data_IF_800973434646
#
_entry.id   IF_800973434646
#
_cell.length_a   1.000
_cell.length_b   1.000
_cell.length_c   1.000
_cell.angle_alpha   90.00
_cell.angle_beta   90.00
_cell.angle_gamma   90.00
#
_symmetry.space_group_name_H-M   'P 1'
#
loop_
_entity.id
_entity.type
_entity.pdbx_description
1 polymer ?
#
# COMPACT_ATOMS: atom_id res chain seq x y z
N UNK A 1 -18.38 6.89 -9.17
CA UNK A 1 -18.01 7.45 -7.90
C UNK A 1 -16.19 8.02 -8.14
N UNK A 2 -15.74 8.80 -8.32
CA UNK A 2 -14.36 9.90 -8.42
C UNK A 2 -13.92 9.68 -6.62
N UNK A 3 -12.62 9.15 -7.17
CA UNK A 3 -11.90 9.20 -5.69
C UNK A 3 -11.38 10.45 -5.06
N UNK A 4 -11.08 10.83 -4.49
CA UNK A 4 -10.48 12.12 -4.12
C UNK A 4 -8.48 11.95 -4.49
N UNK A 5 -8.39 11.36 -4.41
CA UNK A 5 -7.01 10.45 -4.82
C UNK A 5 -6.38 9.57 -5.79
N UNK A 6 -5.84 9.34 -6.82
CA UNK A 6 -5.36 8.64 -7.31
C UNK A 6 -4.52 7.60 -7.05
N UNK A 7 -4.12 6.66 -7.35
CA UNK A 7 -2.88 5.72 -6.89
C UNK A 7 -1.83 6.37 -8.36
N UNK A 8 -0.98 6.45 -8.23
CA UNK A 8 0.33 6.35 -9.00
C UNK A 8 0.05 4.94 -9.67
N UNK A 9 0.43 4.31 -10.82
CA UNK A 9 0.52 3.09 -11.27
C UNK A 9 1.88 3.12 -12.08
N UNK A 10 2.52 2.18 -11.99
CA UNK A 10 3.98 1.78 -12.55
C UNK A 10 3.77 1.64 -13.98
N UNK A 11 4.53 1.90 -14.54
CA UNK A 11 4.35 1.41 -16.43
C UNK A 11 5.03 0.21 -16.09
N UNK A 12 4.60 -0.90 -17.07
CA UNK A 12 5.45 -2.43 -17.04
C UNK A 12 6.89 -1.77 -18.29
N UNK A 13 7.71 -2.41 -17.58
CA UNK A 13 8.79 -2.67 -18.41
C UNK A 13 9.41 -4.13 -18.44
N UNK A 14 10.48 -3.62 -19.49
CA UNK A 14 11.39 -5.12 -19.43
C UNK A 14 12.61 -4.93 -18.49
N UNK A 15 12.90 -4.25 -17.98
CA UNK A 15 14.28 -4.20 -17.77
C UNK A 15 13.48 -3.10 -16.15
N UNK A 16 14.70 -3.31 -15.07
CA UNK A 16 15.09 -2.28 -14.01
C UNK A 16 15.38 -1.52 -14.12
N UNK A 17 15.25 -0.18 -14.74
CA UNK A 17 16.11 1.55 -14.65
C UNK A 17 17.00 1.30 -13.73
N UNK A 18 18.17 1.75 -14.23
CA UNK A 18 19.51 2.00 -13.22
C UNK A 18 20.00 3.17 -13.05
N UNK A 19 20.47 3.71 -12.73
CA UNK A 19 20.80 5.23 -11.76
C UNK A 19 20.66 6.18 -10.43
N UNK A 20 21.27 7.02 -10.19
CA UNK A 20 21.15 7.57 -8.67
C UNK A 20 20.08 8.20 -8.46
N UNK A 21 19.31 8.55 -9.82
CA UNK A 21 17.42 8.77 -9.88
C UNK A 21 16.60 7.99 -9.75
N UNK A 22 17.03 6.86 -9.17
CA UNK A 22 16.03 5.64 -8.98
C UNK A 22 16.19 4.79 -7.63
N UNK A 23 15.13 4.39 -7.31
CA UNK A 23 14.61 3.73 -5.64
C UNK A 23 14.10 2.31 -6.33
N UNK A 24 14.67 0.99 -5.87
CA UNK A 24 14.11 0.35 -6.33
C UNK A 24 13.01 -0.52 -4.52
N UNK A 25 12.15 -0.82 -5.09
CA UNK A 25 11.16 -1.44 -3.86
C UNK A 25 10.26 -3.05 -4.44
N UNK A 26 10.44 -4.10 -3.37
CA UNK A 26 10.19 -5.04 -3.61
C UNK A 26 8.63 -5.01 -4.27
N UNK A 27 8.54 -5.43 -5.36
CA UNK A 27 6.97 -5.75 -5.15
C UNK A 27 6.17 -6.96 -4.89
N UNK A 28 5.33 -6.41 -3.73
CA UNK A 28 4.67 -7.31 -3.27
C UNK A 28 2.94 -7.33 -4.01
N UNK A 29 2.70 -9.33 -3.78
CA UNK A 29 1.88 -9.41 -4.51
C UNK A 29 0.52 -9.57 -3.21
N UNK A 30 -0.63 -8.52 -4.01
CA UNK A 30 -1.36 -7.98 -2.95
C UNK A 30 -2.39 -6.94 -3.18
N UNK A 31 -3.16 -6.22 -1.94
CA UNK A 31 -3.94 -5.33 -2.43
C UNK A 31 -3.17 -3.80 -2.47
N UNK A 32 -3.15 -2.69 -3.04
CA UNK A 32 -3.01 -1.56 -2.86
C UNK A 32 -3.95 -0.75 -2.50
N UNK A 33 -3.80 -0.42 -1.33
CA UNK A 33 -4.97 0.33 -0.41
C UNK A 33 -4.42 1.98 -0.25
N UNK A 34 -5.27 2.46 -0.01
CA UNK A 34 -4.75 4.11 0.51
C UNK A 34 -5.14 4.72 1.67
N UNK A 35 -4.36 4.50 2.91
CA UNK A 35 -4.70 4.86 4.37
C UNK A 35 -5.02 5.90 3.76
N UNK A 36 -6.64 6.57 4.48
CA UNK A 36 -6.48 8.11 4.67
C UNK A 36 -7.10 8.19 6.25
N UNK A 37 -6.07 9.33 6.70
CA UNK A 37 -6.65 9.74 8.00
C UNK A 37 -6.75 10.99 8.29
N UNK A 38 -7.84 11.26 8.90
CA UNK A 38 -8.61 12.14 9.27
C UNK A 38 -8.73 12.75 10.64
N UNK A 39 -7.76 13.09 10.98
CA UNK A 39 -7.29 13.68 12.49
C UNK A 39 -7.39 12.09 13.38
N UNK A 40 -8.99 11.76 13.73
CA UNK A 40 -8.60 10.52 14.94
C UNK A 40 -9.60 9.45 13.74
N UNK A 41 -9.84 9.56 12.89
CA UNK A 41 -10.45 8.52 12.21
C UNK A 41 -9.14 7.98 10.57
N UNK A 42 -9.33 6.58 10.47
CA UNK A 42 -8.86 6.28 9.53
C UNK A 42 -9.46 5.25 8.77
N UNK A 43 -9.92 5.79 7.15
CA UNK A 43 -10.12 4.78 6.09
C UNK A 43 -9.31 3.93 5.38
N UNK A 44 -9.35 2.66 4.90
CA UNK A 44 -8.53 1.71 3.91
C UNK A 44 -9.60 1.73 3.05
N UNK A 45 -8.93 2.53 1.59
CA UNK A 45 -9.76 2.20 0.47
C UNK A 45 -9.00 1.48 -0.67
N UNK A 46 -9.41 0.86 -1.18
CA UNK A 46 -8.93 -0.02 -2.19
C UNK A 46 -8.56 0.78 -3.38
N UNK A 47 -8.19 0.41 -4.53
CA UNK A 47 -7.73 1.23 -5.78
C UNK A 47 -9.41 1.20 -6.51
N UNK A 48 -10.20 0.88 -6.60
CA UNK A 48 -11.52 1.04 -6.50
C UNK A 48 -12.55 1.45 -5.51
N UNK A 49 -11.99 2.67 -4.82
CA UNK A 49 -12.78 3.03 -3.88
C UNK A 49 -13.30 2.24 -2.62
N UNK A 50 -13.30 1.33 -2.42
CA UNK A 50 -14.15 0.20 -1.47
C UNK A 50 -14.00 0.85 -0.21
N UNK A 51 -14.33 0.62 0.92
CA UNK A 51 -14.07 0.82 2.38
C UNK A 51 -13.42 -0.56 2.80
N UNK A 52 -12.39 -0.93 3.54
CA UNK A 52 -11.99 -2.51 3.73
C UNK A 52 -11.51 -1.86 5.07
N UNK A 53 -11.78 -0.81 6.00
CA UNK A 53 -11.04 -0.62 7.02
C UNK A 53 -11.76 -1.76 8.22
N UNK A 54 -13.04 -2.17 7.60
CA UNK A 54 -13.74 -3.17 8.72
C UNK A 54 -13.05 -4.53 8.73
N UNK A 55 -12.30 -4.95 7.54
CA UNK A 55 -11.70 -6.23 7.36
C UNK A 55 -9.84 -5.74 7.43
N UNK A 56 -9.72 -4.75 7.84
CA UNK A 56 -7.54 -4.69 8.45
C UNK A 56 -8.41 -3.28 9.45
N UNK A 57 -9.16 -4.10 10.97
CA UNK A 57 -8.81 -3.36 12.05
C UNK A 57 -7.68 -2.75 12.64
N UNK A 58 -6.34 -3.45 12.67
CA UNK A 58 -5.05 -3.63 13.55
C UNK A 58 -4.40 -2.47 12.60
N UNK A 59 -4.89 -2.58 11.29
CA UNK A 59 -4.13 -1.88 10.03
C UNK A 59 -4.27 -0.17 10.55
N UNK A 60 -6.12 0.14 10.55
CA UNK A 60 -6.28 1.23 11.21
C UNK A 60 -6.02 1.91 12.24
N UNK A 61 -6.02 0.47 13.41
CA UNK A 61 -5.44 1.67 14.53
C UNK A 61 -3.90 2.03 14.65
N UNK A 62 -2.78 0.86 13.78
CA UNK A 62 -1.68 1.16 13.67
C UNK A 62 -1.18 3.01 12.66
N UNK A 63 -2.45 3.01 11.89
CA UNK A 63 -2.37 4.43 11.37
C UNK A 63 -2.33 5.57 12.19
N UNK A 64 -3.37 5.50 12.91
CA UNK A 64 -3.38 6.43 13.89
C UNK A 64 -2.74 7.07 14.99
N UNK A 65 -1.27 6.06 14.90
CA UNK A 65 -0.39 6.70 15.50
C UNK A 65 0.50 6.98 15.03
N UNK A 66 0.82 7.69 13.41
CA UNK A 66 0.88 8.00 12.57
C UNK A 66 0.73 9.94 12.12
N UNK A 67 1.41 10.62 11.75
CA UNK A 67 1.32 11.64 11.53
C UNK A 67 1.08 11.92 10.30
N UNK A 68 1.66 11.36 8.98
CA UNK A 68 1.12 11.36 7.91
C UNK A 68 -0.58 11.36 7.60
N UNK A 69 -1.36 12.06 6.60
CA UNK A 69 -3.04 11.96 6.15
C UNK A 69 -3.12 11.35 5.58
N UNK A 70 -2.26 10.76 4.65
CA UNK A 70 -1.97 9.63 3.45
C UNK A 70 -1.37 9.22 2.79
N UNK A 71 -1.32 7.93 3.34
CA UNK A 71 -0.12 6.68 3.04
C UNK A 71 -0.72 5.32 2.11
N UNK A 72 0.15 5.83 0.53
CA UNK A 72 -0.58 4.44 -0.10
C UNK A 72 0.59 3.42 0.49
N UNK A 73 -0.26 2.20 0.57
CA UNK A 73 0.06 0.83 1.31
C UNK A 73 -0.39 -0.42 0.68
N UNK A 74 0.51 -1.10 0.53
CA UNK A 74 0.33 -2.48 0.08
C UNK A 74 0.32 -4.12 1.10
N UNK A 75 -1.16 -4.06 0.66
CA UNK A 75 -1.34 -5.42 1.77
C UNK A 75 -1.18 -6.56 1.01
N UNK A 76 -0.40 -7.52 1.12
CA UNK A 76 0.17 -8.50 1.01
C UNK A 76 -0.46 -9.91 2.17
N UNK A 77 -0.88 -10.83 1.33
CA UNK A 77 -0.92 -12.04 2.41
C UNK A 77 -0.15 -13.20 2.21
N UNK A 78 0.86 -13.55 3.11
CA UNK A 78 1.89 -14.48 3.49
C UNK A 78 0.70 -15.77 4.20
N UNK A 79 0.88 -16.39 3.31
CA UNK A 79 0.69 -17.86 3.36
C UNK A 79 1.65 -18.47 4.17
N UNK A 80 1.54 -19.28 4.88
CA UNK A 80 2.81 -19.78 5.52
C UNK A 80 4.37 -20.43 4.99
N UNK A 81 4.09 -20.29 3.28
CA UNK A 81 5.21 -20.85 2.95
C UNK A 81 6.34 -19.81 2.79
N UNK A 82 7.40 -19.73 3.71
CA UNK A 82 8.54 -18.91 3.44
C UNK A 82 9.02 -19.18 2.23
N UNK A 83 8.65 -18.10 1.35
CA UNK A 83 9.50 -18.07 0.06
C UNK A 83 11.24 -17.96 0.15
N UNK A 84 11.90 -18.62 -0.27
CA UNK A 84 13.24 -18.62 0.22
C UNK A 84 14.52 -18.03 -0.17
N UNK A 85 13.66 -17.07 -0.43
CA UNK A 85 14.81 -15.77 -1.36
C UNK A 85 14.05 -14.39 -1.57
N UNK A 86 14.74 -14.04 -0.30
CA UNK A 86 14.63 -12.47 -0.46
C UNK A 86 16.32 -11.70 0.47
N UNK A 87 16.74 -12.19 0.35
CA UNK A 87 17.77 -11.53 0.94
C UNK A 87 17.82 -9.87 1.20
N UNK A 88 18.14 -9.39 2.36
CA UNK A 88 17.98 -8.06 2.88
C UNK A 88 19.89 -7.86 2.56
#
# INVERSE_FOLDING_TARGET
>A
MRMAYELCLATAGKEVPNGPDWIHEVKHEGYRMLVIRDDKRVRLLSHNGTDWTKRYPWIAEAALKNRQMLIPLDVAHYSGMISPTVPI
#
